data_IF_081797714554
#
_entry.id   IF_081797714554
#
_cell.length_a   1.000
_cell.length_b   1.000
_cell.length_c   1.000
_cell.angle_alpha   90.00
_cell.angle_beta   90.00
_cell.angle_gamma   90.00
#
_symmetry.space_group_name_H-M   'P 1'
#
loop_
_entity.id
_entity.type
_entity.pdbx_description
1 polymer ?
#
# COMPACT_ATOMS: atom_id res chain seq x y z
N UNK A 1 -7.11 -4.75 12.02
CA UNK A 1 -7.54 -5.12 10.45
C UNK A 1 -6.28 -4.29 10.15
N UNK A 2 -5.32 -5.04 9.62
CA UNK A 2 -4.48 -4.51 8.96
C UNK A 2 -4.65 -3.44 7.66
N UNK A 3 -3.77 -2.44 7.54
CA UNK A 3 -4.37 -1.17 5.95
C UNK A 3 -3.16 -1.26 5.10
N UNK A 4 -3.54 -1.55 3.77
CA UNK A 4 -1.96 -1.52 2.56
C UNK A 4 -2.71 -0.17 1.98
N UNK A 5 -1.68 0.44 2.33
CA UNK A 5 -1.89 1.68 1.27
C UNK A 5 -1.18 1.21 -0.15
N UNK A 6 -1.95 1.03 -1.06
CA UNK A 6 -1.51 0.10 -2.46
C UNK A 6 -1.37 1.30 -3.44
N UNK A 7 -0.81 1.01 -4.67
CA UNK A 7 -1.20 1.07 -6.19
C UNK A 7 -1.99 0.10 -7.15
N UNK A 8 -2.87 -0.10 -7.86
CA UNK A 8 -2.64 -1.49 -8.64
C UNK A 8 -1.81 -1.87 -9.68
N UNK A 9 -0.92 -0.59 -10.24
CA UNK A 9 -0.40 -0.77 -11.34
C UNK A 9 1.00 -1.09 -10.44
N UNK A 10 1.48 -0.84 -9.06
CA UNK A 10 2.60 -1.00 -8.56
C UNK A 10 2.83 -2.31 -8.11
N UNK A 11 3.77 -3.18 -9.13
CA UNK A 11 4.28 -4.68 -8.91
C UNK A 11 4.86 -4.97 -7.38
N UNK A 12 5.53 -4.07 -6.63
CA UNK A 12 5.24 -4.29 -4.97
C UNK A 12 4.74 -4.39 -4.22
N UNK A 13 3.46 -3.55 -4.37
CA UNK A 13 2.07 -3.58 -4.03
C UNK A 13 1.30 -4.79 -4.73
N UNK A 14 1.69 -4.85 -5.90
CA UNK A 14 0.75 -6.90 -6.09
C UNK A 14 1.84 -7.69 -5.02
N UNK A 15 2.97 -7.62 -5.00
CA UNK A 15 3.73 -9.03 -4.20
C UNK A 15 3.29 -8.77 -3.12
N UNK A 16 2.85 -7.62 -2.40
CA UNK A 16 2.99 -7.62 -0.68
C UNK A 16 1.12 -7.89 -0.65
N UNK A 17 -0.01 -8.01 -1.39
CA UNK A 17 -0.82 -8.52 -1.72
C UNK A 17 -1.25 -10.08 -1.83
N UNK A 18 -0.21 -10.65 -2.97
CA UNK A 18 -0.25 -12.23 -3.15
C UNK A 18 0.38 -12.35 -1.92
N UNK A 19 1.13 -12.34 -1.37
CA UNK A 19 1.83 -12.54 0.10
C UNK A 19 1.06 -12.77 1.47
N UNK A 20 0.09 -11.92 1.67
CA UNK A 20 -0.88 -11.69 2.60
C UNK A 20 -2.04 -12.91 2.04
N UNK A 21 -2.41 -12.78 1.07
CA UNK A 21 -3.62 -14.03 0.37
C UNK A 21 -2.54 -15.50 0.51
N UNK A 22 -1.71 -15.91 0.48
CA UNK A 22 -1.13 -17.01 0.46
C UNK A 22 -0.98 -17.20 1.89
N UNK A 23 -0.87 -16.44 2.92
CA UNK A 23 -1.14 -16.70 4.56
C UNK A 23 -2.24 -16.63 4.77
N UNK A 24 -3.24 -16.56 3.76
CA UNK A 24 -4.23 -16.68 4.21
C UNK A 24 -5.23 -15.59 5.53
N UNK A 25 -4.25 -14.10 5.21
CA UNK A 25 -4.50 -13.04 6.02
C UNK A 25 -4.88 -12.14 5.16
N UNK A 26 -5.87 -11.24 6.32
CA UNK A 26 -6.87 -10.13 5.06
C UNK A 26 -6.27 -8.81 5.28
N UNK A 27 -6.21 -7.92 4.20
CA UNK A 27 -6.39 -6.72 4.65
C UNK A 27 -7.09 -5.56 3.46
N UNK A 28 -7.62 -4.30 4.52
CA UNK A 28 -8.35 -3.17 4.05
C UNK A 28 -7.21 -2.38 3.18
N UNK A 29 -7.49 -2.24 1.96
CA UNK A 29 -6.96 -2.10 0.54
C UNK A 29 -7.27 -0.39 0.76
N UNK A 30 -6.61 0.14 0.53
CA UNK A 30 -6.66 1.96 0.41
C UNK A 30 -5.67 2.19 -0.95
N UNK A 31 -6.36 2.59 -1.73
CA UNK A 31 -5.17 2.81 -3.57
C UNK A 31 -4.61 4.62 -2.42
N UNK A 32 -3.44 4.37 -2.41
CA UNK A 32 -2.53 5.74 -2.92
C UNK A 32 -2.07 6.20 -3.57
N UNK A 33 -1.91 7.52 -4.53
CA UNK A 33 -1.48 8.17 -5.75
C UNK A 33 -0.71 8.87 -5.78
N UNK A 34 0.55 7.77 -5.25
CA UNK A 34 1.87 8.89 -4.85
C UNK A 34 2.22 9.99 -5.53
N UNK A 35 1.66 10.10 -6.97
CA UNK A 35 2.22 11.36 -7.73
C UNK A 35 1.37 12.78 -7.17
N UNK A 36 -0.43 12.81 -6.42
CA UNK A 36 -0.67 13.93 -5.82
C UNK A 36 0.44 14.16 -4.49
N UNK A 37 1.11 13.59 -4.34
CA UNK A 37 2.09 14.15 -3.04
C UNK A 37 1.19 14.39 -1.74
N UNK A 38 0.05 13.32 -1.04
CA UNK A 38 -0.50 13.84 -0.30
C UNK A 38 -0.07 14.06 0.96
N UNK A 39 -0.24 15.16 1.77
CA UNK A 39 0.93 15.59 2.45
C UNK A 39 0.28 14.41 4.12
N UNK A 40 -0.59 13.40 4.52
CA UNK A 40 -1.41 12.83 5.22
C UNK A 40 -0.40 11.44 4.74
N UNK A 41 -0.49 11.22 3.57
CA UNK A 41 0.75 10.10 3.38
C UNK A 41 1.87 10.02 3.11
N UNK A 42 2.71 11.06 3.20
CA UNK A 42 3.83 11.60 3.26
C UNK A 42 4.41 11.87 4.47
N UNK A 43 3.41 12.01 6.00
CA UNK A 43 4.18 11.65 7.01
C UNK A 43 3.93 10.39 7.56
N UNK A 44 3.47 10.03 7.27
CA UNK A 44 3.21 8.36 7.03
C UNK A 44 4.88 7.49 6.59
N UNK A 45 4.74 7.82 5.15
CA UNK A 45 5.98 7.71 4.81
C UNK A 45 6.53 8.92 3.77
N UNK A 46 7.62 9.41 4.53
CA UNK A 46 8.79 9.95 3.75
C UNK A 46 9.02 10.19 2.31
N UNK A 47 9.25 8.69 1.67
CA UNK A 47 9.80 8.46 0.69
C UNK A 47 8.60 8.33 -0.37
N UNK A 48 7.24 9.14 0.33
CA UNK A 48 6.29 8.68 -0.70
C UNK A 48 6.16 7.57 -1.62
N UNK A 49 6.45 6.96 -1.38
CA UNK A 49 6.06 5.67 -2.34
C UNK A 49 4.96 4.40 -1.57
N UNK A 50 4.90 3.55 -2.56
CA UNK A 50 3.82 2.31 -1.61
C UNK A 50 4.21 0.85 -2.20
N UNK A 51 3.80 -0.43 -1.72
CA UNK A 51 2.95 -0.67 -0.67
C UNK A 51 3.77 0.12 0.74
N UNK A 52 2.35 0.50 1.59
CA UNK A 52 3.31 0.77 3.23
C UNK A 52 1.77 -0.04 3.65
N UNK A 53 2.07 -0.34 5.10
CA UNK A 53 1.29 -1.65 6.07
C UNK A 53 0.81 -0.71 7.29
#
# INVERSE_FOLDING_TARGET
MLTLFHFPLSASSRFVRLSFAEYGEELSLIEERTWQRRPEFLQLNPAGTVPVL
#
